data_IF_109307572199
#
_entry.id   IF_109307572199
#
_cell.length_a   1.000
_cell.length_b   1.000
_cell.length_c   1.000
_cell.angle_alpha   90.00
_cell.angle_beta   90.00
_cell.angle_gamma   90.00
#
_symmetry.space_group_name_H-M   'P 1'
#
loop_
_entity.id
_entity.type
_entity.pdbx_description
1 polymer ?
#
# COMPACT_ATOMS: atom_id res chain seq x y z
N UNK A 1 30.51 1.64 -0.32
CA UNK A 1 29.26 1.16 0.61
C UNK A 1 28.06 1.58 -0.01
N UNK A 2 27.15 0.84 -0.11
CA UNK A 2 25.79 1.84 -0.67
C UNK A 2 25.12 2.50 -0.34
N UNK A 3 24.44 3.51 -1.30
CA UNK A 3 24.15 4.71 -0.83
C UNK A 3 22.26 4.37 -0.60
N UNK A 4 21.97 4.86 0.35
CA UNK A 4 20.29 4.53 0.76
C UNK A 4 19.89 6.11 -0.17
N UNK A 5 18.69 5.96 -0.71
CA UNK A 5 18.20 6.92 -1.68
C UNK A 5 16.73 7.36 -1.31
N UNK A 6 15.83 6.52 -1.38
CA UNK A 6 14.70 6.86 -0.68
C UNK A 6 13.95 5.64 -0.12
N UNK A 7 12.68 6.21 0.74
CA UNK A 7 11.68 4.82 0.67
C UNK A 7 11.04 4.11 -0.33
N UNK A 8 10.80 3.11 -0.77
CA UNK A 8 9.81 2.85 -2.38
C UNK A 8 8.57 3.18 -1.49
N UNK A 9 8.45 1.72 -0.56
CA UNK A 9 6.86 1.63 -0.06
C UNK A 9 7.45 1.69 1.40
N UNK A 10 6.18 1.79 2.24
CA UNK A 10 5.50 1.24 3.44
C UNK A 10 4.66 0.24 3.41
N UNK A 11 4.51 -1.10 3.77
CA UNK A 11 3.49 -2.31 3.63
C UNK A 11 2.97 -1.87 5.45
N UNK A 12 1.99 -2.20 5.24
CA UNK A 12 0.98 -2.46 6.44
C UNK A 12 -0.30 -3.42 6.02
N UNK A 13 0.72 -4.54 7.22
CA UNK A 13 -0.58 -5.64 7.43
C UNK A 13 -1.61 -5.54 8.10
N UNK A 14 -3.33 -5.97 6.99
CA UNK A 14 -4.46 -5.72 7.36
C UNK A 14 -5.32 -6.77 7.22
N UNK A 15 -6.00 -7.22 8.14
CA UNK A 15 -6.76 -8.12 8.19
C UNK A 15 -7.76 -8.15 7.18
N UNK A 16 -8.25 -7.15 6.72
CA UNK A 16 -9.08 -6.98 5.19
C UNK A 16 -8.88 -5.43 4.69
N UNK A 17 -8.69 -5.78 3.12
CA UNK A 17 -7.90 -4.25 2.53
C UNK A 17 -9.09 -3.43 2.69
N UNK A 18 -10.74 -4.06 2.08
CA UNK A 18 -11.79 -2.83 1.67
C UNK A 18 -12.19 -2.15 3.06
N UNK A 19 -12.09 -2.91 4.34
CA UNK A 19 -12.35 -2.70 5.50
C UNK A 19 -11.00 -1.11 5.97
N UNK A 20 -10.06 -1.60 5.10
CA UNK A 20 -8.82 -1.04 5.66
C UNK A 20 -8.84 0.93 4.89
N UNK A 21 -9.19 0.48 3.66
CA UNK A 21 -9.70 1.35 2.19
C UNK A 21 -10.71 2.49 2.91
N UNK A 22 -11.57 2.81 3.76
CA UNK A 22 -12.19 3.46 4.45
C UNK A 22 -11.69 4.32 5.42
N UNK A 23 -10.80 3.97 6.12
CA UNK A 23 -9.64 4.72 6.72
C UNK A 23 -8.67 5.69 5.46
N UNK A 24 -8.36 4.67 4.67
CA UNK A 24 -6.78 5.50 3.68
C UNK A 24 -7.57 6.33 2.74
N UNK A 25 -8.87 5.40 1.62
CA UNK A 25 -9.15 6.10 0.86
C UNK A 25 -10.13 7.06 1.29
N UNK A 26 -11.19 6.74 2.34
CA UNK A 26 -12.18 7.29 2.31
C UNK A 26 -12.01 8.68 3.04
N UNK A 27 -10.90 8.19 4.74
CA UNK A 27 -11.04 8.68 5.60
C UNK A 27 -10.28 10.10 5.69
N UNK A 28 -8.85 9.61 5.10
CA UNK A 28 -7.70 10.55 4.25
C UNK A 28 -7.60 11.06 2.85
N UNK A 29 -8.05 10.51 1.96
CA UNK A 29 -8.53 10.76 0.67
C UNK A 29 -7.38 10.58 -0.23
N UNK A 30 -6.39 9.42 0.29
CA UNK A 30 -5.57 8.91 -0.89
C UNK A 30 -6.22 8.03 -1.62
N UNK A 31 -5.60 8.22 -3.10
CA UNK A 31 -6.02 7.21 -4.43
C UNK A 31 -5.67 6.20 -4.08
N UNK A 32 -6.58 5.18 -4.54
CA UNK A 32 -6.19 3.40 -4.86
C UNK A 32 -5.22 3.30 -6.23
N UNK A 33 -4.28 3.17 -6.39
CA UNK A 33 -3.69 3.06 -7.84
C UNK A 33 -4.14 2.22 -8.54
N UNK A 34 -4.03 0.64 -7.44
CA UNK A 34 -4.51 -0.54 -8.45
C UNK A 34 -4.40 -1.25 -7.02
N UNK A 35 -5.12 -2.63 -6.89
CA UNK A 35 -5.03 -3.60 -6.28
C UNK A 35 -4.78 -5.08 -6.90
N UNK A 36 -3.60 -5.77 -6.61
CA UNK A 36 -3.24 -6.71 -7.30
C UNK A 36 -3.25 -8.21 -6.27
N UNK A 37 -3.47 -9.43 -7.01
CA UNK A 37 -3.62 -10.28 -6.60
C UNK A 37 -1.87 -11.02 -6.55
N UNK A 38 -1.34 -10.95 -5.35
CA UNK A 38 0.04 -11.76 -5.33
C UNK A 38 0.33 -13.12 -4.99
N UNK A 39 -0.17 -14.42 -5.68
CA UNK A 39 -0.33 -15.83 -5.27
C UNK A 39 0.64 -16.34 -4.66
N UNK A 40 2.24 -15.88 -4.75
CA UNK A 40 3.68 -16.11 -4.99
C UNK A 40 3.61 -16.09 -3.17
N UNK A 41 2.68 -14.91 -2.29
CA UNK A 41 2.96 -14.42 -1.28
C UNK A 41 1.39 -14.97 -0.48
N UNK A 42 1.10 -15.48 -1.01
CA UNK A 42 -0.27 -15.57 -0.53
C UNK A 42 -1.59 -14.37 -0.33
N UNK A 43 -1.18 -13.02 -0.82
CA UNK A 43 -1.63 -12.09 -0.26
C UNK A 43 -1.96 -11.33 -1.25
N UNK A 44 -3.01 -9.87 -1.05
CA UNK A 44 -3.54 -9.14 -1.81
C UNK A 44 -3.04 -7.50 -1.60
N UNK A 45 -2.43 -6.88 -2.33
CA UNK A 45 -2.12 -5.77 -2.15
C UNK A 45 -3.00 -4.48 -2.88
N UNK A 46 -3.21 -3.61 -1.95
CA UNK A 46 -3.56 -2.31 -2.78
C UNK A 46 -2.54 -1.08 -2.48
N UNK A 47 -2.29 -0.61 -3.49
CA UNK A 47 -1.05 0.71 -3.83
C UNK A 47 -1.50 1.95 -3.47
N UNK A 48 -1.54 2.77 -2.54
CA UNK A 48 -1.79 3.79 -2.32
C UNK A 48 -0.67 5.12 -2.59
N UNK A 49 -0.77 5.54 -3.63
CA UNK A 49 0.79 6.52 -3.63
C UNK A 49 0.71 7.78 -3.19
N UNK A 50 1.88 8.22 -2.58
CA UNK A 50 2.15 9.56 -1.34
C UNK A 50 3.48 10.12 -2.02
N UNK A 51 2.90 11.11 -2.40
CA UNK A 51 4.07 11.59 -3.20
C UNK A 51 5.43 10.84 -4.35
N UNK A 52 6.28 10.79 -3.47
CA UNK A 52 7.07 9.84 -4.19
C UNK A 52 7.39 8.58 -3.29
N UNK A 53 6.64 8.51 -2.83
CA UNK A 53 6.83 6.91 -2.05
C UNK A 53 4.79 6.21 -2.12
N UNK A 54 4.98 5.10 -1.37
CA UNK A 54 3.48 4.18 -1.41
C UNK A 54 3.61 3.28 -0.17
N UNK A 55 1.91 3.80 0.29
CA UNK A 55 1.54 3.02 1.50
C UNK A 55 0.83 1.39 0.44
N UNK A 56 1.35 0.06 1.11
CA UNK A 56 1.34 -0.67 0.52
C UNK A 56 0.19 -1.77 1.76
N UNK A 57 -0.97 -1.92 0.85
CA UNK A 57 -2.02 -2.46 2.12
C UNK A 57 -2.02 -3.76 2.03
N UNK A 58 -1.10 -4.86 2.91
CA UNK A 58 -1.16 -6.45 2.62
C UNK A 58 -2.27 -7.01 3.45
#
# INVERSE_FOLDING_TARGET
MATIKKVNHIAVAVPDIEEALKFWRDGMGIDVHHIEDVPSQKAKVAFLPVGDTEVELV
#
